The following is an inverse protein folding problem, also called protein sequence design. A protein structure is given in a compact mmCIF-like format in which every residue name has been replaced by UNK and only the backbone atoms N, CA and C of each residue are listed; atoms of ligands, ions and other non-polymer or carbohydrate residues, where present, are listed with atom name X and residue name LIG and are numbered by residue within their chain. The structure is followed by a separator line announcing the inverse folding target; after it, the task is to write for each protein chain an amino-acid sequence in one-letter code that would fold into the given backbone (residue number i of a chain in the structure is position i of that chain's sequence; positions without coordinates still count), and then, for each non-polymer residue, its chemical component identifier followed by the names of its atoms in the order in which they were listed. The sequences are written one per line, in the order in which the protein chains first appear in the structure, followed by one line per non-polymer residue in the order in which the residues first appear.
data_IF_330639840639
#
_entry.id   IF_330639840639
#
_cell.length_a   1.000
_cell.length_b   1.000
_cell.length_c   1.000
_cell.angle_alpha   90.00
_cell.angle_beta   90.00
_cell.angle_gamma   90.00
#
_symmetry.space_group_name_H-M   'P 1'
#
loop_
_entity.id
_entity.type
_entity.pdbx_description
1 polymer ?
#
# COMPACT_ATOMS: atom_id res chain seq x y z
N UNK A 1 22.97 -24.09 0.93
CA UNK A 1 22.72 -22.41 0.30
C UNK A 1 22.07 -22.00 1.90
N UNK A 2 22.68 -21.38 2.84
CA UNK A 2 22.60 -20.50 3.87
C UNK A 2 21.37 -19.55 3.94
N UNK A 3 20.60 -19.25 4.83
CA UNK A 3 19.16 -18.36 4.13
C UNK A 3 19.93 -16.75 4.47
N UNK A 4 20.96 -16.59 4.53
CA UNK A 4 21.59 -14.95 4.53
C UNK A 4 21.98 -14.48 2.80
N UNK A 5 21.40 -15.27 1.88
CA UNK A 5 22.07 -14.90 0.18
C UNK A 5 20.68 -15.12 -0.42
N UNK A 6 19.41 -15.19 0.43
CA UNK A 6 17.88 -14.58 -0.04
C UNK A 6 17.91 -12.99 -0.18
N UNK A 7 17.97 -12.41 -1.56
CA UNK A 7 17.39 -10.93 -1.56
C UNK A 7 17.92 -9.79 -0.98
N UNK A 8 19.51 -9.28 -1.07
CA UNK A 8 19.37 -8.43 -1.31
C UNK A 8 18.83 -7.50 -2.09
N UNK A 9 18.26 -6.34 -2.67
CA UNK A 9 18.30 -5.40 -3.69
C UNK A 9 19.67 -4.90 -4.27
N UNK A 10 19.48 -5.62 -5.39
CA UNK A 10 21.07 -5.56 -5.85
C UNK A 10 21.58 -4.27 -5.66
N UNK A 11 22.90 -4.08 -5.63
CA UNK A 11 24.16 -3.15 -5.66
C UNK A 11 23.99 -1.88 -6.25
N UNK A 12 23.04 -1.64 -6.71
CA UNK A 12 22.99 -0.03 -7.02
C UNK A 12 22.44 0.96 -6.39
N UNK A 13 21.57 0.31 -5.65
CA UNK A 13 20.80 1.08 -4.22
C UNK A 13 22.07 1.44 -2.92
N UNK A 14 22.54 2.45 -3.31
CA UNK A 14 23.23 2.76 -1.46
C UNK A 14 22.43 2.13 -0.42
N UNK A 15 22.66 1.74 0.35
CA UNK A 15 22.61 0.97 1.63
C UNK A 15 21.76 2.16 2.43
N UNK A 16 22.15 3.45 2.24
CA UNK A 16 21.39 4.78 3.15
C UNK A 16 20.41 4.89 2.43
N UNK A 17 20.23 5.09 1.42
CA UNK A 17 19.18 5.02 0.14
C UNK A 17 17.76 4.76 0.47
N UNK A 18 18.18 3.23 0.89
CA UNK A 18 17.48 1.81 1.04
C UNK A 18 16.70 2.25 2.42
N UNK A 19 17.41 2.49 3.19
CA UNK A 19 16.35 2.66 4.84
C UNK A 19 16.16 3.70 4.60
N UNK A 20 16.19 5.23 4.34
CA UNK A 20 15.33 6.11 3.71
C UNK A 20 13.87 5.54 3.38
N UNK A 21 14.39 5.09 2.16
CA UNK A 21 12.66 4.61 1.66
C UNK A 21 11.50 3.80 2.41
N UNK A 22 12.91 2.93 3.17
CA UNK A 22 11.44 1.84 4.03
C UNK A 22 11.61 2.75 4.81
N UNK A 23 12.22 3.54 5.26
CA UNK A 23 11.41 4.43 6.66
C UNK A 23 10.62 5.76 6.13
N UNK A 24 10.31 5.96 5.13
CA UNK A 24 9.51 6.80 4.16
C UNK A 24 8.19 6.25 4.37
N UNK A 25 8.44 4.94 3.69
CA UNK A 25 7.54 4.21 3.59
C UNK A 25 6.66 3.95 4.85
N UNK A 26 7.49 3.13 6.09
CA UNK A 26 6.86 2.87 7.36
C UNK A 26 6.07 4.19 7.63
N UNK A 27 6.93 5.18 7.61
CA UNK A 27 5.58 6.40 7.97
C UNK A 27 4.47 6.33 7.31
N UNK A 28 4.66 6.37 6.00
CA UNK A 28 3.05 6.51 5.26
C UNK A 28 2.11 4.95 5.79
N UNK A 29 2.96 4.26 6.19
CA UNK A 29 2.13 2.88 6.78
C UNK A 29 1.64 2.78 7.62
N UNK A 30 2.57 3.43 8.87
CA UNK A 30 1.80 4.00 10.13
C UNK A 30 0.74 5.24 10.47
N UNK A 31 0.49 6.19 8.92
CA UNK A 31 -0.18 7.23 9.34
C UNK A 31 -1.56 6.62 8.89
N UNK A 32 -1.64 5.16 7.66
CA UNK A 32 -2.44 4.66 7.26
C UNK A 32 -3.41 3.77 8.57
N UNK A 33 -2.23 3.41 9.56
CA UNK A 33 -3.05 2.70 11.03
C UNK A 33 -3.67 3.77 11.59
N UNK A 34 -3.48 4.91 11.90
CA UNK A 34 -3.50 5.90 12.95
C UNK A 34 -5.04 5.89 12.42
N UNK A 35 -5.37 6.08 11.15
CA UNK A 35 -6.77 6.88 10.73
C UNK A 35 -8.09 6.01 12.25
N UNK A 36 -8.21 7.41 12.42
CA UNK A 36 -9.55 7.21 13.58
C UNK A 36 -8.81 7.22 14.80
N UNK A 37 -7.43 7.28 15.44
CA UNK A 37 -7.57 7.37 16.77
C UNK A 37 -7.75 8.21 17.39
N UNK A 38 -7.75 9.73 16.91
CA UNK A 38 -8.12 11.00 16.98
C UNK A 38 -9.48 11.37 17.39
N UNK A 39 -10.22 10.61 16.58
CA UNK A 39 -11.84 10.25 16.06
C UNK A 39 -12.05 9.27 17.64
N UNK A 40 -11.62 8.08 18.12
CA UNK A 40 -11.76 7.44 19.72
C UNK A 40 -11.29 8.30 20.29
N UNK A 41 -10.05 9.04 20.74
CA UNK A 41 -9.96 9.47 21.56
C UNK A 41 -11.06 10.78 22.33
N UNK A 42 -10.98 11.83 21.29
CA UNK A 42 -12.01 12.55 21.20
C UNK A 42 -13.89 12.27 21.82
N UNK A 43 -13.94 10.76 20.69
CA UNK A 43 -14.99 10.11 21.49
C UNK A 43 -15.06 9.55 23.15
N UNK A 44 -14.72 9.13 23.44
CA UNK A 44 -13.76 8.88 24.96
C UNK A 44 -13.93 10.00 26.01
N UNK A 45 -13.05 10.88 25.16
CA UNK A 45 -13.40 12.14 26.30
C UNK A 45 -14.75 13.26 26.30
N UNK A 46 -15.20 12.75 25.17
CA UNK A 46 -17.14 13.17 25.67
C UNK A 46 -17.48 12.08 26.56
N UNK A 47 -17.58 10.81 26.26
CA UNK A 47 -18.48 9.91 27.44
C UNK A 47 -18.00 10.30 28.66
N UNK A 48 -16.25 10.48 28.92
CA UNK A 48 -15.98 10.88 30.32
C UNK A 48 -16.06 11.78 31.05
N UNK A 49 -16.28 12.89 30.24
CA UNK A 49 -16.60 14.60 30.34
C UNK A 49 -18.19 14.13 30.60
N UNK A 50 -18.61 13.65 29.86
CA UNK A 50 -20.35 13.55 30.27
C UNK A 50 -20.82 12.94 31.46
N UNK A 51 -20.37 11.91 31.86
CA UNK A 51 -20.27 11.24 32.69
C UNK A 51 -20.04 11.82 34.45
N UNK A 52 -18.66 12.79 33.95
CA UNK A 52 -18.39 13.54 35.13
C UNK A 52 -19.30 14.61 35.47
N UNK A 53 -20.03 15.09 33.92
CA UNK A 53 -21.10 16.27 34.46
C UNK A 53 -22.55 15.88 34.68
N UNK A 54 -22.85 14.72 34.63
CA UNK A 54 -24.16 14.01 35.32
C UNK A 54 -23.40 13.42 36.70
N UNK A 55 -22.34 13.57 37.37
CA UNK A 55 -22.10 12.59 38.56
C UNK A 55 -21.82 14.28 39.23
N UNK A 56 -21.85 14.74 38.63
CA UNK A 56 -21.79 16.76 39.59
C UNK A 56 -23.27 17.06 39.96
N UNK A 57 -23.91 16.27 39.19
CA UNK A 57 -25.32 17.09 39.01
C UNK A 57 -25.88 16.94 40.58
N UNK A 58 -25.91 15.93 41.14
CA UNK A 58 -26.58 15.79 42.27
C UNK A 58 -25.46 16.46 43.54
N UNK A 59 -24.21 16.73 43.23
CA UNK A 59 -23.61 17.04 44.26
C UNK A 59 -23.28 18.64 44.31
N UNK A 60 -23.78 18.97 42.99
CA UNK A 60 -23.33 20.45 43.05
C UNK A 60 -24.46 21.31 42.15
N UNK A 61 -25.46 20.61 41.84
CA UNK A 61 -26.38 21.15 40.81
C UNK A 61 -26.02 21.49 39.28
N UNK A 62 -26.46 22.25 38.47
CA UNK A 62 -26.11 22.50 37.61
C UNK A 62 -25.81 23.52 37.08
N UNK A 63 -25.93 24.55 38.43
CA UNK A 63 -25.86 26.19 38.46
C UNK A 63 -24.34 26.22 37.87
N UNK A 64 -23.48 25.52 38.01
CA UNK A 64 -21.43 25.45 38.25
C UNK A 64 -21.61 25.82 36.23
N UNK A 65 -22.23 25.14 35.71
CA UNK A 65 -22.41 24.94 34.11
C UNK A 65 -23.25 25.58 33.33
N UNK A 66 -24.05 26.19 34.22
CA UNK A 66 -25.71 27.03 33.97
C UNK A 66 -26.35 26.16 32.10
N UNK A 67 -27.24 26.88 31.75
CA UNK A 67 -27.56 26.12 30.25
C UNK A 67 -26.99 25.49 29.52
N UNK A 68 -25.10 25.45 29.64
CA UNK A 68 -24.22 25.00 28.55
C UNK A 68 -23.95 23.50 28.98
N UNK A 69 -24.12 23.34 30.52
CA UNK A 69 -23.63 21.95 30.85
C UNK A 69 -23.73 20.56 29.81
N UNK A 70 -24.45 20.19 29.44
CA UNK A 70 -24.97 19.72 28.22
C UNK A 70 -23.76 19.73 27.15
N UNK A 71 -23.00 20.98 26.95
CA UNK A 71 -22.61 21.35 25.32
C UNK A 71 -20.62 20.70 25.87
N UNK A 72 -20.60 21.20 27.12
CA UNK A 72 -19.07 21.25 27.94
C UNK A 72 -18.35 19.44 26.96
N UNK A 73 -19.06 18.64 27.72
CA UNK A 73 -18.35 17.07 27.15
C UNK A 73 -18.05 17.18 25.47
N UNK A 74 -18.95 17.83 24.51
CA UNK A 74 -19.04 17.67 23.24
C UNK A 74 -18.10 18.90 22.85
N UNK A 75 -17.72 20.06 23.59
CA UNK A 75 -16.85 20.69 23.16
C UNK A 75 -15.22 19.78 23.52
N UNK A 76 -15.14 19.70 24.58
CA UNK A 76 -13.97 18.85 25.25
C UNK A 76 -13.19 18.11 24.53
N UNK A 77 -14.33 16.65 23.79
CA UNK A 77 -14.07 15.87 22.97
C UNK A 77 -13.33 16.40 21.80
N UNK A 78 -14.46 17.11 21.06
CA UNK A 78 -14.02 18.16 19.96
C UNK A 78 -12.42 18.50 19.91
N UNK A 79 -12.53 19.79 20.91
CA UNK A 79 -11.39 20.09 20.56
C UNK A 79 -10.16 18.87 21.64
N UNK A 80 -10.22 17.96 22.26
CA UNK A 80 -8.92 17.21 22.36
C UNK A 80 -8.75 16.24 20.66
N UNK A 81 -9.73 16.19 20.24
CA UNK A 81 -9.89 14.98 19.11
C UNK A 81 -9.34 15.62 18.27
N UNK A 82 -9.42 17.14 17.64
CA UNK A 82 -8.73 18.21 16.86
C UNK A 82 -7.35 18.25 16.88
N UNK A 83 -7.04 18.69 18.38
CA UNK A 83 -5.91 18.72 18.92
C UNK A 83 -5.09 17.97 18.55
N UNK A 84 -5.21 16.48 19.06
CA UNK A 84 -4.41 15.37 18.68
C UNK A 84 -4.09 15.24 17.05
N UNK A 85 -5.62 15.52 16.43
CA UNK A 85 -5.49 15.06 15.10
C UNK A 85 -4.53 15.86 14.52
N UNK A 86 -4.26 17.37 14.72
CA UNK A 86 -3.36 18.30 14.02
C UNK A 86 -2.21 18.13 14.79
N UNK A 87 -1.66 17.38 15.88
CA UNK A 87 -0.63 17.19 16.40
C UNK A 87 0.04 16.38 15.46
N UNK A 88 -0.91 14.95 15.45
CA UNK A 88 -0.06 13.99 14.71
C UNK A 88 -0.06 14.08 13.00
N UNK A 89 -0.71 15.22 12.67
CA UNK A 89 -0.69 15.93 11.10
C UNK A 89 0.76 16.64 10.98
N UNK A 90 1.11 17.52 11.99
CA UNK A 90 1.91 18.15 11.95
C UNK A 90 3.44 17.47 11.88
N UNK A 91 3.68 16.48 13.03
CA UNK A 91 4.70 15.17 13.38
C UNK A 91 4.79 14.71 12.22
N UNK A 92 3.61 14.01 11.62
CA UNK A 92 3.65 13.54 10.67
C UNK A 92 4.56 14.49 9.01
N UNK A 93 4.08 15.48 8.64
CA UNK A 93 4.96 16.65 7.69
C UNK A 93 6.47 16.95 7.99
N UNK A 94 6.77 16.86 9.63
CA UNK A 94 7.94 16.94 9.82
C UNK A 94 8.84 15.69 9.15
N UNK A 95 8.30 14.82 9.77
CA UNK A 95 9.27 13.62 9.78
C UNK A 95 9.41 13.37 8.26
N UNK A 96 8.03 13.86 7.17
CA UNK A 96 7.63 12.95 5.90
C UNK A 96 8.94 14.34 5.48
N UNK A 97 9.00 15.19 5.78
CA UNK A 97 9.69 16.65 5.21
C UNK A 97 11.18 16.32 5.13
N UNK A 98 11.65 16.00 6.34
CA UNK A 98 13.06 15.76 6.96
C UNK A 98 13.54 14.32 6.05
N UNK A 99 12.38 12.91 6.02
CA UNK A 99 12.65 12.28 4.85
C UNK A 99 13.03 12.79 3.40
N UNK A 100 12.06 13.51 2.84
CA UNK A 100 12.33 13.90 1.67
C UNK A 100 13.57 14.64 1.33
N UNK A 101 14.18 15.90 2.11
CA UNK A 101 14.96 16.49 2.43
C UNK A 101 16.26 15.68 2.01
N UNK A 102 16.25 14.60 3.02
CA UNK A 102 18.00 13.43 3.34
C UNK A 102 17.40 12.70 1.71
N UNK A 103 16.47 12.19 1.26
CA UNK A 103 16.61 11.59 -0.12
C UNK A 103 17.26 12.39 -0.99
N UNK A 104 16.36 14.06 -1.27
CA UNK A 104 16.86 14.79 -2.00
C UNK A 104 18.25 14.91 -2.03
N UNK A 105 19.35 15.27 -0.90
CA UNK A 105 20.20 15.46 -0.71
C UNK A 105 21.14 14.21 -1.33
N UNK A 106 21.16 13.17 -1.44
CA UNK A 106 21.50 11.96 -2.11
C UNK A 106 21.08 12.25 -3.26
N UNK A 107 20.57 13.43 -3.98
CA UNK A 107 19.65 12.95 -5.54
C UNK A 107 18.47 12.32 -5.96
N UNK A 108 18.50 11.78 -5.19
CA UNK A 108 16.60 10.86 -5.32
C UNK A 108 15.19 11.95 -4.97
N UNK A 109 14.58 11.74 -5.98
CA UNK A 109 13.36 12.31 -6.31
C UNK A 109 12.51 12.02 -4.89
N UNK A 110 11.90 12.00 -3.73
CA UNK A 110 11.40 11.25 -2.77
C UNK A 110 10.34 11.00 -3.59
N UNK A 111 9.37 12.26 -4.39
CA UNK A 111 8.05 11.58 -4.99
C UNK A 111 8.03 10.66 -6.07
N UNK A 112 8.89 10.12 -6.52
CA UNK A 112 8.63 8.99 -7.84
C UNK A 112 9.91 8.41 -7.46
N UNK A 113 9.85 7.37 -6.45
CA UNK A 113 10.37 6.37 -6.02
C UNK A 113 11.03 5.37 -7.43
N UNK A 114 10.48 4.98 -8.50
CA UNK A 114 10.93 4.41 -9.12
C UNK A 114 11.67 5.25 -10.05
N UNK A 115 12.00 6.75 -9.89
CA UNK A 115 12.78 7.68 -11.00
C UNK A 115 14.25 6.80 -11.43
N UNK A 116 14.40 6.32 -10.48
CA UNK A 116 16.33 5.35 -10.61
C UNK A 116 16.20 4.28 -10.93
N UNK A 117 14.77 3.64 -11.59
CA UNK A 117 15.11 2.18 -11.64
C UNK A 117 14.25 1.54 -10.54
N UNK A 118 13.80 0.46 -10.68
CA UNK A 118 13.45 -0.74 -9.51
C UNK A 118 14.33 -1.65 -8.59
N UNK A 119 15.39 -1.27 -8.45
CA UNK A 119 16.50 -1.88 -7.60
C UNK A 119 16.42 -1.51 -5.88
N UNK A 120 15.19 -0.80 -5.99
CA UNK A 120 14.79 -0.42 -4.22
C UNK A 120 13.69 -1.23 -3.90
N UNK A 121 13.27 -1.90 -5.27
CA UNK A 121 11.72 -2.87 -4.88
C UNK A 121 12.04 -3.90 -4.44
N UNK A 122 11.43 -5.36 -3.80
CA UNK A 122 11.86 -6.39 -4.14
C UNK A 122 10.69 -7.00 -5.09
N UNK A 123 11.14 -7.95 -5.46
CA UNK A 123 10.05 -9.35 -6.52
C UNK A 123 8.86 -9.43 -6.28
N UNK A 124 8.71 -9.50 -5.45
CA UNK A 124 7.22 -9.32 -4.49
C UNK A 124 6.66 -8.51 -4.52
N UNK A 125 7.07 -7.04 -4.21
CA UNK A 125 6.59 -5.66 -3.86
C UNK A 125 6.14 -5.47 -5.52
N UNK A 126 6.81 -5.68 -6.49
CA UNK A 126 6.88 -5.53 -7.96
C UNK A 126 5.58 -6.30 -8.88
N UNK A 127 5.76 -7.59 -7.89
CA UNK A 127 4.38 -8.19 -8.43
C UNK A 127 3.28 -7.86 -8.13
N UNK A 128 3.20 -7.53 -6.76
CA UNK A 128 2.11 -6.54 -5.99
C UNK A 128 1.32 -5.34 -6.88
N UNK A 129 2.21 -4.80 -7.06
CA UNK A 129 1.86 -3.51 -7.86
C UNK A 129 1.82 -4.09 -9.36
N UNK A 130 2.72 -4.53 -10.13
CA UNK A 130 1.94 -5.08 -10.95
C UNK A 130 0.52 -5.84 -11.02
N UNK A 131 0.24 -6.30 -10.27
CA UNK A 131 -0.95 -7.44 -9.98
C UNK A 131 -2.06 -6.12 -9.62
N UNK A 132 -2.07 -4.74 -9.31
CA UNK A 132 -2.69 -4.09 -8.48
C UNK A 132 -3.22 -3.08 -9.65
N UNK A 133 -2.43 -2.99 -10.80
CA UNK A 133 -2.44 -2.61 -12.25
C UNK A 133 -3.60 -3.16 -12.93
N UNK A 134 -3.49 -4.47 -13.09
CA UNK A 134 -3.88 -5.26 -13.61
C UNK A 134 -5.70 -5.53 -13.06
N UNK A 135 -5.66 -5.27 -11.98
CA UNK A 135 -7.04 -5.09 -11.53
C UNK A 135 -7.37 -3.68 -11.74
N UNK A 136 -6.64 -2.58 -11.69
CA UNK A 136 -7.59 -1.51 -11.98
C UNK A 136 -7.89 -1.66 -13.70
N UNK A 137 -7.20 -2.10 -14.72
CA UNK A 137 -7.29 -2.28 -16.07
C UNK A 137 -8.77 -3.13 -15.93
N UNK A 138 -8.88 -4.36 -15.49
CA UNK A 138 -10.08 -4.34 -15.39
C UNK A 138 -12.00 -3.81 -15.14
N UNK A 139 -11.31 -3.02 -14.12
CA UNK A 139 -12.25 -2.31 -13.68
C UNK A 139 -12.42 -0.90 -14.04
N UNK A 140 -12.39 -0.55 -15.07
CA UNK A 140 -11.79 0.32 -16.19
C UNK A 140 -11.77 1.83 -15.31
N UNK A 141 -10.33 1.53 -14.35
CA UNK A 141 -9.92 2.71 -13.69
C UNK A 141 -8.79 3.33 -14.43
N UNK A 142 -8.98 3.74 -15.57
CA UNK A 142 -7.88 4.14 -17.05
C UNK A 142 -7.19 5.30 -15.92
N UNK A 143 -7.27 6.26 -15.24
CA UNK A 143 -6.62 7.67 -14.68
C UNK A 143 -5.68 6.96 -13.69
N UNK A 144 -5.91 5.97 -12.67
CA UNK A 144 -5.08 5.11 -11.89
C UNK A 144 -4.37 4.06 -12.42
N UNK A 145 -4.66 3.33 -13.24
CA UNK A 145 -3.77 2.52 -14.39
C UNK A 145 -2.69 3.40 -14.64
N UNK A 146 -2.71 4.69 -15.35
CA UNK A 146 -1.63 5.77 -15.56
C UNK A 146 -0.98 5.75 -15.19
N UNK A 147 -0.71 6.10 -13.51
CA UNK A 147 -0.17 6.31 -12.57
C UNK A 147 1.22 5.17 -12.77
N UNK A 148 0.34 3.84 -12.83
CA UNK A 148 1.22 2.58 -12.74
C UNK A 148 1.80 2.37 -14.23
N UNK A 149 1.60 3.07 -14.96
CA UNK A 149 2.28 2.86 -16.53
C UNK A 149 3.28 3.88 -16.34
N UNK A 150 3.05 5.21 -15.68
CA UNK A 150 4.37 6.37 -15.86
C UNK A 150 5.19 6.04 -15.22
N UNK A 151 4.89 5.43 -13.48
CA UNK A 151 5.48 5.24 -12.21
C UNK A 151 6.85 4.36 -12.49
N UNK A 152 6.41 2.60 -13.56
CA UNK A 152 6.67 1.77 -13.20
C UNK A 152 7.09 1.02 -14.87
N UNK A 153 6.94 1.57 -15.60
CA UNK A 153 6.95 1.43 -16.87
C UNK A 153 5.97 0.44 -17.66
N UNK A 154 4.85 -0.27 -16.71
CA UNK A 154 4.18 -1.17 -17.22
C UNK A 154 3.26 -0.56 -18.21
N UNK A 155 3.04 -1.85 -18.81
CA UNK A 155 1.67 -1.60 -20.06
C UNK A 155 0.83 -3.20 -20.36
N UNK A 156 -0.18 -2.58 -20.63
CA UNK A 156 -1.21 -3.92 -20.98
C UNK A 156 -0.57 -4.88 -21.82
N UNK A 157 0.45 -5.10 -22.59
CA UNK A 157 0.99 -6.12 -23.17
C UNK A 157 2.18 -6.18 -22.67
N UNK A 158 2.36 -6.36 -21.53
CA UNK A 158 3.18 -7.08 -20.44
C UNK A 158 3.02 -8.69 -20.51
N UNK A 159 4.02 -9.57 -20.76
CA UNK A 159 3.25 -11.17 -20.59
C UNK A 159 3.25 -11.22 -19.48
N UNK A 160 2.91 -10.68 -18.26
CA UNK A 160 2.14 -11.21 -17.16
C UNK A 160 1.02 -12.04 -17.93
N UNK A 161 1.65 -13.19 -18.90
CA UNK A 161 0.99 -13.42 -20.15
C UNK A 161 -0.36 -13.85 -20.51
N UNK A 162 -1.16 -14.10 -19.40
CA UNK A 162 -2.34 -14.82 -19.17
C UNK A 162 -3.24 -15.01 -17.64
N UNK A 163 -2.89 -14.10 -16.71
CA UNK A 163 -2.99 -14.12 -15.76
C UNK A 163 -2.33 -13.97 -14.28
N UNK A 164 -3.05 -13.79 -12.94
CA UNK A 164 -2.35 -12.57 -12.18
C UNK A 164 -1.22 -13.02 -11.13
N UNK A 165 -0.78 -13.86 -11.55
CA UNK A 165 0.66 -14.54 -10.96
C UNK A 165 1.89 -15.30 -11.54
N UNK A 166 1.96 -14.98 -13.03
CA UNK A 166 2.41 -15.73 -13.90
C UNK A 166 3.74 -15.86 -13.67
N UNK A 167 4.61 -14.53 -12.69
CA UNK A 167 5.74 -14.80 -12.62
C UNK A 167 6.13 -14.63 -11.16
N UNK A 168 6.42 -15.87 -10.32
CA UNK A 168 7.06 -15.71 -8.88
C UNK A 168 8.24 -14.90 -8.53
N UNK A 169 8.11 -14.14 -7.41
CA UNK A 169 9.61 -13.80 -7.17
C UNK A 169 11.12 -14.45 -7.01
N UNK A 170 11.78 -13.94 -7.94
CA UNK A 170 13.22 -14.91 -7.28
C UNK A 170 13.54 -15.52 -8.63
N UNK A 171 12.47 -15.56 -10.03
CA UNK A 171 13.08 -15.99 -11.24
C UNK A 171 13.70 -15.45 -12.34
N UNK A 172 14.47 -15.69 -13.06
CA UNK A 172 14.87 -15.51 -13.99
C UNK A 172 13.09 -14.73 -15.09
N UNK A 173 12.24 -14.97 -15.35
CA UNK A 173 11.36 -14.14 -15.51
C UNK A 173 11.05 -12.69 -15.39
N UNK A 174 11.43 -12.69 -13.81
CA UNK A 174 10.94 -11.54 -13.07
C UNK A 174 12.04 -10.63 -13.37
N UNK A 175 13.03 -11.02 -13.58
CA UNK A 175 14.54 -10.13 -13.50
C UNK A 175 14.33 -9.67 -14.89
N UNK A 176 13.55 -10.05 -16.13
CA UNK A 176 13.51 -10.22 -17.49
C UNK A 176 12.58 -9.36 -17.42
N UNK A 177 11.28 -8.69 -16.81
CA UNK A 177 9.86 -8.37 -16.91
C UNK A 177 10.68 -6.94 -16.20
N UNK A 178 11.77 -6.90 -15.04
CA UNK A 178 12.21 -5.93 -14.59
C UNK A 178 13.04 -5.30 -15.47
N UNK A 179 13.87 -5.59 -15.96
CA UNK A 179 14.93 -4.77 -17.20
C UNK A 179 13.97 -4.83 -18.44
N UNK A 180 12.54 -4.90 -18.50
CA UNK A 180 11.55 -4.71 -19.65
C UNK A 180 11.10 -3.33 -19.24
N UNK A 181 10.56 -2.84 -17.69
CA UNK A 181 9.99 -1.62 -17.53
C UNK A 181 11.05 -0.88 -17.10
N UNK A 182 12.40 -0.73 -16.65
CA UNK A 182 13.18 0.00 -16.50
C UNK A 182 13.80 0.91 -17.52
N UNK A 183 13.70 -0.37 -18.75
CA UNK A 183 14.30 0.42 -19.91
C UNK A 183 12.70 1.05 -20.85
N UNK A 184 11.76 0.54 -20.82
CA UNK A 184 10.38 1.76 -20.70
C UNK A 184 10.68 3.09 -19.82
N UNK A 185 11.31 2.83 -18.32
CA UNK A 185 10.99 4.46 -17.70
C UNK A 185 11.67 4.96 -18.20
N UNK A 186 13.38 4.44 -18.92
CA UNK A 186 14.51 5.69 -19.27
C UNK A 186 14.40 5.70 -20.41
N UNK A 187 13.76 5.34 -21.72
CA UNK A 187 13.23 6.13 -23.12
C UNK A 187 12.16 7.10 -22.53
N UNK A 188 11.24 6.78 -21.74
CA UNK A 188 10.35 8.22 -20.94
C UNK A 188 10.95 9.13 -20.44
N UNK A 189 11.99 8.80 -19.65
CA UNK A 189 13.05 9.98 -18.97
C UNK A 189 12.63 10.99 -19.82
N UNK A 190 13.27 11.29 -20.73
CA UNK A 190 13.46 11.98 -22.04
C UNK A 190 12.05 13.09 -22.43
N UNK A 191 10.81 12.64 -22.23
CA UNK A 191 9.87 12.85 -22.90
C UNK A 191 8.95 13.22 -22.09
N UNK A 192 8.69 12.09 -20.91
CA UNK A 192 7.56 12.71 -19.83
C UNK A 192 8.08 12.52 -18.58
N UNK A 193 8.58 13.27 -17.43
CA UNK A 193 8.15 13.38 -16.33
C UNK A 193 7.23 12.79 -15.56
N UNK A 194 7.74 11.26 -14.53
CA UNK A 194 6.74 10.11 -14.30
C UNK A 194 6.61 10.91 -13.04
N UNK A 195 5.15 10.30 -12.81
CA UNK A 195 4.30 11.39 -12.31
C UNK A 195 4.43 11.52 -10.40
N UNK A 196 3.80 12.69 -9.54
CA UNK A 196 4.78 12.75 -8.44
C UNK A 196 3.48 12.15 -7.43
N UNK A 197 4.13 11.39 -6.57
CA UNK A 197 2.71 10.11 -5.59
C UNK A 197 3.46 10.59 -4.30
N UNK A 198 2.65 10.36 -3.48
CA UNK A 198 2.54 10.68 -2.17
C UNK A 198 1.75 9.54 -0.89
N UNK A 199 1.51 10.33 0.76
CA UNK A 199 0.94 9.54 1.13
C UNK A 199 0.03 9.00 0.59
N UNK A 200 -1.13 9.32 -0.77
CA UNK A 200 -2.63 8.71 -0.93
C UNK A 200 -1.93 7.74 -1.42
N UNK A 201 -1.48 7.75 -2.67
CA UNK A 201 -1.17 6.84 -3.34
C UNK A 201 -0.46 5.31 -2.70
N UNK A 202 0.26 5.59 -1.85
CA UNK A 202 1.34 5.09 -0.78
C UNK A 202 -0.03 3.90 0.10
N UNK A 203 -1.05 4.78 0.27
CA UNK A 203 -2.01 4.13 1.10
C UNK A 203 -3.00 3.49 0.73
N UNK A 204 -3.10 3.61 -0.72
CA UNK A 204 -3.76 3.42 -1.92
C UNK A 204 -3.41 1.71 -2.52
N UNK A 205 -2.10 1.87 -2.64
CA UNK A 205 -1.27 0.79 -3.38
C UNK A 205 -0.21 0.34 -2.97
N UNK A 206 0.64 0.80 -2.06
CA UNK A 206 1.54 0.56 -1.74
C UNK A 206 2.91 1.22 -2.27
N UNK A 207 2.79 2.06 -3.00
CA UNK A 207 3.75 2.74 -4.18
C UNK A 207 5.26 2.61 -3.60
N UNK A 208 5.61 2.94 -2.29
CA UNK A 208 6.94 2.72 -1.91
C UNK A 208 7.91 1.65 -1.65
N UNK A 209 8.84 1.63 -1.79
CA UNK A 209 9.95 0.22 -1.24
C UNK A 209 9.86 0.00 0.40
N UNK A 210 9.58 -1.23 -0.07
CA UNK A 210 9.67 -1.73 1.84
C UNK A 210 10.53 -2.48 1.84
N UNK A 211 11.08 -2.05 3.06
CA UNK A 211 11.66 -4.11 3.66
C UNK A 211 10.82 -4.74 3.94
N UNK A 212 11.69 -6.08 3.20
CA UNK A 212 10.85 -7.44 3.12
C UNK A 212 11.55 -8.12 4.37
N UNK A 213 10.86 -7.87 5.71
CA UNK A 213 10.67 -8.65 6.75
C UNK A 213 9.43 -9.35 7.03
N UNK A 214 10.14 -11.15 7.48
CA UNK A 214 9.09 -12.33 7.16
C UNK A 214 7.54 -11.55 7.62
N UNK A 215 7.55 -10.55 8.09
CA UNK A 215 5.64 -10.46 8.27
C UNK A 215 5.20 -9.92 7.19
N UNK A 216 6.45 -8.66 6.03
CA UNK A 216 5.64 -7.91 5.51
C UNK A 216 5.85 -9.10 4.48
N UNK A 217 6.87 -9.87 4.19
CA UNK A 217 6.76 -10.84 2.71
C UNK A 217 5.33 -10.97 2.95
N UNK A 218 4.89 -12.12 3.85
CA UNK A 218 3.55 -12.75 4.20
C UNK A 218 2.43 -11.87 3.80
N UNK A 219 2.29 -10.29 4.12
CA UNK A 219 1.16 -9.44 3.76
C UNK A 219 1.45 -9.25 2.53
N UNK A 220 2.24 -9.37 1.68
CA UNK A 220 2.91 -8.46 0.56
C UNK A 220 1.75 -10.22 -0.44
N UNK A 221 2.79 -11.14 -0.58
CA UNK A 221 1.83 -12.29 -0.83
C UNK A 221 0.68 -12.51 -0.13
N UNK A 222 -0.15 -12.27 0.56
CA UNK A 222 -1.14 -12.74 0.83
C UNK A 222 -2.16 -11.74 0.27
N UNK A 223 -1.51 -10.29 0.22
CA UNK A 223 -1.99 -8.88 -0.94
C UNK A 223 -2.22 -9.59 -2.62
N UNK A 224 -1.12 -9.66 -3.07
CA UNK A 224 -1.25 -10.25 -4.67
C UNK A 224 -2.07 -11.48 -4.71
N UNK A 225 -1.73 -12.57 -4.15
CA UNK A 225 -2.79 -13.72 -4.19
C UNK A 225 -4.59 -13.26 -4.01
N UNK A 226 -4.69 -12.67 -2.97
CA UNK A 226 -6.39 -12.21 -2.83
C UNK A 226 -6.52 -11.14 -4.46
N UNK A 227 -5.51 -10.37 -4.87
CA UNK A 227 -6.10 -9.73 -6.15
C UNK A 227 -6.14 -10.58 -6.92
N UNK A 228 -5.27 -11.79 -7.14
CA UNK A 228 -5.51 -13.03 -8.02
C UNK A 228 -6.85 -13.60 -7.89
N UNK A 229 -6.84 -13.83 -7.31
CA UNK A 229 -8.72 -14.52 -6.97
C UNK A 229 -9.54 -13.77 -7.32
N UNK A 230 -9.11 -12.70 -7.28
CA UNK A 230 -10.01 -11.68 -7.83
C UNK A 230 -10.70 -11.32 -9.34
N UNK A 231 -9.12 -11.36 -10.08
CA UNK A 231 -9.03 -11.07 -11.54
C UNK A 231 -9.49 -12.30 -12.32
N UNK A 232 -9.19 -13.73 -11.54
CA UNK A 232 -9.45 -14.74 -12.48
C UNK A 232 -10.90 -14.78 -11.97
N UNK A 233 -12.06 -14.28 -10.87
CA UNK A 233 -12.82 -14.48 -10.81
C UNK A 233 -13.50 -13.79 -11.93
N UNK A 234 -13.76 -12.69 -12.21
CA UNK A 234 -13.87 -11.55 -13.12
C UNK A 234 -13.80 -12.00 -14.22
N UNK A 235 -12.42 -12.56 -14.69
CA UNK A 235 -12.48 -13.00 -16.05
C UNK A 235 -12.97 -13.93 -16.87
N UNK A 236 -12.91 -15.38 -15.66
CA UNK A 236 -12.94 -16.28 -15.98
C UNK A 236 -14.21 -16.68 -15.38
N UNK A 237 -15.02 -16.05 -14.10
CA UNK A 237 -15.99 -16.41 -13.39
C UNK A 237 -16.18 -17.37 -12.33
N UNK A 238 -17.01 -17.28 -11.30
CA UNK A 238 -16.41 -17.50 -9.89
C UNK A 238 -16.75 -19.50 -9.99
N UNK A 239 -15.32 -19.54 -9.68
CA UNK A 239 -15.61 -21.22 -9.64
C UNK A 239 -14.97 -21.81 -10.61
N UNK A 240 -14.14 -23.12 -10.52
CA UNK A 240 -13.47 -24.07 -11.60
C UNK A 240 -14.90 -24.53 -12.88
N UNK A 241 -15.80 -23.83 -12.17
CA UNK A 241 -17.12 -25.21 -12.90
C UNK A 241 -18.00 -24.11 -13.90
N UNK A 242 -17.39 -23.30 -14.00
CA UNK A 242 -17.68 -22.11 -15.29
C UNK A 242 -17.46 -22.15 -16.85
N UNK A 243 -18.54 -21.98 -17.96
CA UNK A 243 -18.21 -22.05 -19.24
C UNK A 243 -16.99 -22.03 -19.42
N UNK A 244 -16.74 -19.95 -19.26
CA UNK A 244 -15.61 -19.67 -19.40
C UNK A 244 -14.43 -19.87 -19.30
N UNK A 245 -14.22 -20.72 -17.54
CA UNK A 245 -13.32 -21.38 -17.38
C UNK A 245 -12.88 -22.40 -18.34
N UNK A 246 -13.85 -23.58 -18.55
CA UNK A 246 -13.56 -24.26 -19.50
C UNK A 246 -13.22 -23.91 -21.03
N UNK A 247 -13.49 -22.88 -21.53
CA UNK A 247 -13.50 -22.46 -22.92
C UNK A 247 -11.84 -21.78 -22.50
N UNK A 248 -11.18 -21.31 -21.80
CA UNK A 248 -9.92 -21.06 -21.58
C UNK A 248 -8.64 -22.13 -22.22
N UNK A 249 -7.87 -21.63 -22.41
CA UNK A 249 -6.50 -22.53 -22.94
C UNK A 249 -5.75 -23.47 -22.04
N UNK A 250 -5.91 -24.70 -22.12
CA UNK A 250 -5.04 -25.73 -20.54
C UNK A 250 -4.24 -25.00 -19.54
N UNK A 251 -3.25 -24.19 -20.59
CA UNK A 251 -2.43 -22.96 -19.72
C UNK A 251 -2.52 -22.58 -18.91
N UNK A 252 -3.72 -22.22 -19.19
CA UNK A 252 -4.59 -20.63 -18.46
C UNK A 252 -5.37 -21.45 -17.30
N UNK A 253 -5.92 -22.43 -17.73
CA UNK A 253 -6.23 -23.79 -16.81
C UNK A 253 -5.77 -24.12 -15.72
N UNK A 254 -4.66 -24.72 -16.07
CA UNK A 254 -3.32 -25.46 -14.81
C UNK A 254 -3.25 -24.35 -13.89
N UNK A 255 -2.85 -22.79 -14.82
CA UNK A 255 -2.40 -22.03 -13.91
C UNK A 255 -3.18 -20.99 -12.86
N UNK A 256 -4.69 -21.19 -13.35
CA UNK A 256 -6.01 -20.83 -12.37
C UNK A 256 -5.86 -21.84 -11.04
N UNK A 257 -5.96 -22.92 -11.64
CA UNK A 257 -5.92 -24.28 -10.61
C UNK A 257 -4.75 -23.91 -9.25
N UNK A 258 -3.22 -23.79 -9.89
CA UNK A 258 -2.47 -23.18 -8.77
C UNK A 258 -2.57 -22.20 -8.03
N UNK A 259 -2.80 -21.22 -8.97
CA UNK A 259 -3.24 -19.77 -7.90
C UNK A 259 -4.75 -19.95 -7.06
N UNK A 260 -5.67 -20.56 -6.88
CA UNK A 260 -6.65 -20.91 -6.00
C UNK A 260 -6.14 -21.62 -5.43
N UNK A 261 -4.96 -22.61 -5.72
CA UNK A 261 -4.91 -24.03 -4.46
C UNK A 261 -3.39 -23.31 -3.49
N UNK A 262 -2.93 -22.13 -4.29
CA UNK A 262 -2.00 -21.46 -3.45
C UNK A 262 -2.91 -20.28 -2.83
N UNK A 263 -3.99 -19.76 -2.97
CA UNK A 263 -5.00 -19.41 -2.09
C UNK A 263 -5.87 -19.99 -1.02
N UNK A 264 -6.21 -21.62 -1.18
CA UNK A 264 -6.88 -22.16 -0.50
C UNK A 264 -5.58 -22.76 0.64
N UNK A 265 -4.13 -22.66 -0.03
CA UNK A 265 -3.34 -22.88 1.57
C UNK A 265 -3.02 -21.86 2.48
N UNK A 266 -3.01 -20.52 1.85
CA UNK A 266 -2.92 -19.27 2.46
C UNK A 266 -3.89 -19.05 3.74
N UNK A 267 -5.07 -19.22 3.21
CA UNK A 267 -6.34 -18.73 3.84
C UNK A 267 -7.49 -19.61 4.51
N UNK A 268 -7.08 -20.41 4.07
CA UNK A 268 -7.79 -22.00 4.55
C UNK A 268 -7.00 -22.88 4.66
N UNK A 269 -5.86 -23.20 5.79
CA UNK A 269 -4.69 -24.12 6.05
C UNK A 269 -5.60 -25.42 7.03
N UNK A 270 -5.41 -26.60 6.44
CA UNK A 270 -5.67 -27.99 6.85
C UNK A 270 -4.82 -28.08 8.51
#
# INVERSE_FOLDING_TARGET
MSDEERERPRKAADAGSLDLWYRLAGLYSRAASTRGRSARLGFTVTLVAGALVLLSAPLFGTGWAGPFAPLIPVFLGLATGLGMYFSERTELRRREASLVAALGERGLDARRPGSRGLDAYYDAQLILLRSEYEYLLERDAGRSARLFEDSFGFTPEDPFETGPLNVRPDTERMAELRRRWERRMEMRRGTREAPSVGLREDVAYRFYPREMTVGTERVVREAYILISKRLIELRYGKGLTKQRFHEAPESVRRRIRRDLAEYEALFHPK
#
